data_IF_288809156474
#
_entry.id   IF_288809156474
#
_cell.length_a   1.000
_cell.length_b   1.000
_cell.length_c   1.000
_cell.angle_alpha   90.00
_cell.angle_beta   90.00
_cell.angle_gamma   90.00
#
_symmetry.space_group_name_H-M   'P 1'
#
loop_
_entity.id
_entity.type
_entity.pdbx_description
1 polymer ?
#
# COMPACT_ATOMS: atom_id res chain seq x y z
N UNK A 1 53.11 17.66 -15.25
CA UNK A 1 51.87 17.73 -15.13
C UNK A 1 51.40 16.58 -15.03
N UNK A 2 51.35 15.47 -14.31
CA UNK A 2 50.40 13.87 -14.55
C UNK A 2 50.20 13.11 -13.25
N UNK A 3 49.59 14.18 -12.09
CA UNK A 3 49.70 13.10 -10.94
C UNK A 3 47.54 14.03 -10.16
N UNK A 4 47.28 15.05 -10.91
CA UNK A 4 45.88 15.46 -10.28
C UNK A 4 44.83 14.34 -10.81
N UNK A 5 44.82 13.79 -11.82
CA UNK A 5 43.60 13.14 -12.16
C UNK A 5 42.78 11.89 -11.70
N UNK A 6 44.09 11.26 -10.58
CA UNK A 6 43.65 9.53 -10.21
C UNK A 6 42.77 9.73 -8.78
N UNK A 7 42.81 10.86 -8.18
CA UNK A 7 42.11 11.43 -7.13
C UNK A 7 40.64 11.08 -6.94
N UNK A 8 40.75 12.11 -8.04
CA UNK A 8 39.27 12.81 -8.51
C UNK A 8 37.95 11.01 -8.33
N UNK A 9 38.50 10.29 -9.38
CA UNK A 9 38.18 9.41 -9.23
C UNK A 9 37.40 8.21 -8.28
N UNK A 10 38.89 8.16 -7.75
CA UNK A 10 38.61 7.09 -6.10
C UNK A 10 37.25 7.61 -5.48
N UNK A 11 37.15 9.10 -4.73
CA UNK A 11 36.55 9.64 -4.48
C UNK A 11 34.94 9.55 -4.93
N UNK A 12 34.85 9.40 -6.09
CA UNK A 12 33.50 9.30 -6.56
C UNK A 12 32.77 7.59 -6.46
N UNK A 13 33.52 6.83 -6.22
CA UNK A 13 33.43 5.52 -6.38
C UNK A 13 32.72 5.24 -4.50
N UNK A 14 33.51 6.28 -3.43
CA UNK A 14 33.01 5.59 -2.33
C UNK A 14 31.84 6.58 -1.62
N UNK A 15 30.66 7.31 -2.47
CA UNK A 15 29.54 8.01 -2.64
C UNK A 15 28.55 6.61 -3.30
N UNK A 16 28.70 6.00 -4.26
CA UNK A 16 27.82 5.12 -4.78
C UNK A 16 27.60 3.46 -4.18
N UNK A 17 27.09 3.62 -2.65
CA UNK A 17 26.40 2.69 -2.37
C UNK A 17 25.14 3.17 -2.82
N UNK A 18 25.00 2.99 -4.04
CA UNK A 18 23.70 2.39 -4.60
C UNK A 18 22.96 1.60 -3.92
N UNK A 19 22.22 2.25 -3.08
CA UNK A 19 20.59 1.97 -2.12
C UNK A 19 20.30 1.61 -3.44
N UNK A 20 20.22 0.14 -3.71
CA UNK A 20 19.29 -0.25 -4.64
C UNK A 20 17.69 0.24 -3.77
N UNK A 21 17.22 0.89 -3.76
CA UNK A 21 15.77 1.40 -4.16
C UNK A 21 15.22 0.43 -4.52
N UNK A 22 14.76 -0.64 -4.10
CA UNK A 22 13.65 -1.73 -4.93
C UNK A 22 12.95 -0.95 -5.35
N UNK A 23 13.12 -0.61 -6.72
CA UNK A 23 12.42 0.05 -7.58
C UNK A 23 10.89 -0.36 -7.25
N UNK A 24 9.71 -0.17 -6.83
CA UNK A 24 8.80 -0.96 -6.21
C UNK A 24 8.20 -0.23 -4.77
N UNK A 25 9.52 -0.10 -3.82
CA UNK A 25 9.20 -0.39 -2.40
C UNK A 25 8.74 1.16 -1.05
N UNK A 26 8.38 0.98 -0.16
CA UNK A 26 8.85 1.93 0.97
C UNK A 26 10.18 2.26 0.88
N UNK A 27 10.68 3.64 0.94
CA UNK A 27 11.68 4.23 1.52
C UNK A 27 12.12 3.88 2.94
N UNK A 28 13.12 3.75 3.68
CA UNK A 28 13.20 3.26 5.32
C UNK A 28 12.88 3.99 6.18
N UNK A 29 12.50 5.40 5.72
CA UNK A 29 11.74 6.79 6.25
C UNK A 29 9.90 6.42 6.39
N UNK A 30 9.48 5.48 5.07
CA UNK A 30 8.32 5.18 4.70
C UNK A 30 7.63 4.02 6.00
N UNK A 31 8.53 2.85 5.37
CA UNK A 31 8.59 1.86 6.36
C UNK A 31 8.72 2.10 7.53
N UNK A 32 9.55 2.78 8.59
CA UNK A 32 9.49 3.05 9.96
C UNK A 32 8.09 3.72 10.45
N UNK A 33 7.77 4.57 9.47
CA UNK A 33 7.02 5.51 9.72
C UNK A 33 5.72 4.39 9.82
N UNK A 34 5.44 4.05 9.26
CA UNK A 34 4.06 2.56 8.54
C UNK A 34 4.42 1.91 9.36
N UNK A 35 5.20 1.11 9.95
CA UNK A 35 5.07 -0.07 11.34
C UNK A 35 5.71 0.42 12.62
N UNK A 36 5.95 2.15 12.55
CA UNK A 36 5.37 2.71 14.40
C UNK A 36 4.12 2.86 14.32
N UNK A 37 3.41 3.32 13.42
CA UNK A 37 1.87 3.82 13.75
C UNK A 37 0.81 2.57 13.22
N UNK A 38 1.55 1.32 12.79
CA UNK A 38 0.78 0.09 13.11
C UNK A 38 1.07 -0.47 14.70
N UNK A 39 2.14 0.04 14.96
CA UNK A 39 2.66 -1.31 16.20
C UNK A 39 1.78 0.05 17.28
N UNK A 40 2.12 1.30 17.04
CA UNK A 40 1.35 1.92 17.99
C UNK A 40 -0.40 2.16 18.36
N UNK A 41 -0.76 1.47 17.29
CA UNK A 41 -2.44 0.77 16.86
C UNK A 41 -2.90 -0.14 17.63
N UNK A 42 -1.70 -1.56 17.41
CA UNK A 42 -1.68 -2.64 17.69
C UNK A 42 -1.48 -2.34 19.84
N UNK A 43 -0.62 -1.95 19.84
CA UNK A 43 -0.79 -1.47 21.44
C UNK A 43 -1.50 -1.14 21.82
N UNK A 44 -2.74 0.02 21.35
CA UNK A 44 -3.65 0.40 22.08
C UNK A 44 -4.96 -1.12 22.20
N UNK A 45 -4.94 -1.33 21.07
CA UNK A 45 -5.34 -2.81 20.86
C UNK A 45 -5.20 -3.78 22.06
N UNK A 46 -3.88 -4.03 22.11
CA UNK A 46 -3.24 -4.83 23.56
C UNK A 46 -2.16 -4.80 24.03
N UNK A 47 -1.83 -4.59 24.80
CA UNK A 47 -0.06 -3.91 25.09
C UNK A 47 1.04 -4.68 25.28
N UNK A 48 0.69 -6.19 25.04
CA UNK A 48 1.15 -7.28 25.30
C UNK A 48 1.25 -7.99 24.09
N UNK A 49 1.03 -7.53 22.60
CA UNK A 49 1.24 -7.73 21.57
C UNK A 49 2.82 -7.06 20.79
N UNK A 50 3.43 -8.28 20.73
CA UNK A 50 4.67 -8.22 19.99
C UNK A 50 4.62 -6.96 18.51
N UNK A 51 5.88 -5.98 18.42
CA UNK A 51 5.91 -5.34 17.62
C UNK A 51 6.15 -5.93 16.72
N UNK A 52 5.64 -5.64 15.50
CA UNK A 52 5.70 -5.93 13.94
C UNK A 52 7.46 -5.48 13.61
N UNK A 53 8.32 -6.07 12.64
CA UNK A 53 9.18 -5.70 12.42
C UNK A 53 9.25 -5.43 10.64
N UNK A 54 9.87 -4.86 10.25
CA UNK A 54 9.65 -4.53 8.51
C UNK A 54 10.99 -5.76 7.93
N UNK A 55 10.35 -6.27 6.79
CA UNK A 55 11.37 -7.33 6.28
C UNK A 55 11.14 -6.99 4.90
N UNK A 56 12.43 -6.44 4.34
CA UNK A 56 12.40 -6.06 2.63
C UNK A 56 12.32 -7.43 1.80
N UNK A 57 12.57 -8.54 2.56
CA UNK A 57 12.43 -9.72 1.17
C UNK A 57 10.75 -10.15 0.56
N UNK A 58 9.76 -9.79 2.13
CA UNK A 58 8.93 -9.56 1.96
C UNK A 58 7.79 -8.95 0.93
N UNK A 59 8.60 -7.07 1.09
CA UNK A 59 8.07 -6.15 -0.02
C UNK A 59 8.40 -7.28 -1.34
N UNK A 60 9.24 -7.81 -1.68
CA UNK A 60 9.38 -8.19 -2.87
C UNK A 60 8.45 -9.56 -3.83
N UNK A 61 7.89 -9.71 -2.27
CA UNK A 61 7.18 -11.03 -2.96
C UNK A 61 5.31 -10.59 -3.54
N UNK A 62 5.58 -8.98 -3.39
CA UNK A 62 4.36 -8.25 -3.36
C UNK A 62 4.07 -7.71 -5.16
N UNK A 63 3.45 -8.49 -5.83
CA UNK A 63 3.22 -8.47 -6.97
C UNK A 63 1.56 -8.79 -7.46
N UNK A 64 1.32 -7.88 -8.90
CA UNK A 64 0.26 -7.91 -9.26
C UNK A 64 -0.62 -9.64 -9.10
N UNK A 65 0.39 -10.48 -8.90
CA UNK A 65 -0.59 -11.43 -9.11
C UNK A 65 -0.99 -12.27 -7.06
N UNK A 66 -0.67 -11.30 -6.47
CA UNK A 66 -1.36 -10.97 -5.04
C UNK A 66 -2.86 -10.49 -5.41
N UNK A 67 -2.72 -10.08 -6.03
CA UNK A 67 -4.37 -9.13 -6.17
C UNK A 67 -5.78 -9.56 -6.57
N UNK A 68 -5.18 -11.15 -6.13
CA UNK A 68 -6.80 -12.18 -6.03
C UNK A 68 -6.34 -12.91 -4.56
N UNK A 69 -5.33 -13.03 -3.79
CA UNK A 69 -5.17 -12.93 -2.66
C UNK A 69 -5.45 -12.94 -1.75
N UNK A 70 -6.15 -13.56 -0.81
CA UNK A 70 -6.70 -13.20 0.55
C UNK A 70 -6.10 -12.42 1.64
N UNK A 71 -4.92 -12.74 1.49
CA UNK A 71 -3.60 -12.37 2.36
C UNK A 71 -2.88 -10.95 2.27
N UNK A 72 -3.37 -10.13 0.92
CA UNK A 72 -3.07 -9.16 0.57
C UNK A 72 -3.46 -7.88 1.57
N UNK A 73 -3.23 -7.09 2.44
CA UNK A 73 -3.80 -5.62 2.92
C UNK A 73 -3.59 -4.86 2.15
N UNK A 74 -4.91 -4.12 2.00
CA UNK A 74 -4.86 -3.25 1.26
C UNK A 74 -4.23 -2.05 2.18
N UNK A 75 -3.55 -1.01 1.29
CA UNK A 75 -3.26 0.33 2.29
C UNK A 75 -4.42 1.44 1.94
N UNK A 76 -4.91 1.60 0.45
CA UNK A 76 -5.77 2.98 0.15
C UNK A 76 -6.86 1.66 -0.68
N UNK A 77 -7.53 2.47 -1.44
CA UNK A 77 -8.83 1.85 -1.95
C UNK A 77 -9.95 2.99 -2.27
N UNK A 78 -10.86 3.06 -3.72
CA UNK A 78 -12.16 3.57 -3.92
C UNK A 78 -13.08 3.85 -2.91
N UNK A 79 -14.20 4.58 -3.12
CA UNK A 79 -15.21 4.71 -2.33
C UNK A 79 -16.26 3.07 -2.63
N UNK A 80 -16.31 2.81 -3.65
CA UNK A 80 -17.35 1.53 -4.35
C UNK A 80 -16.11 0.37 -3.10
N UNK A 81 -14.95 0.16 -2.93
CA UNK A 81 -14.95 -0.66 -2.49
C UNK A 81 -15.20 -0.78 -0.75
N UNK A 82 -14.75 0.96 -0.48
CA UNK A 82 -15.34 1.09 1.32
C UNK A 82 -16.68 0.97 0.87
N UNK A 83 -17.85 0.97 0.42
CA UNK A 83 -19.19 0.47 0.70
C UNK A 83 -19.38 -0.87 0.20
N UNK A 84 -18.16 -1.46 -0.22
CA UNK A 84 -18.33 -3.12 0.00
C UNK A 84 -18.10 -3.81 1.25
N UNK A 85 -17.00 -2.71 2.14
CA UNK A 85 -16.86 -3.40 3.43
C UNK A 85 -17.99 -2.97 4.34
N UNK A 86 -18.65 -1.93 4.22
CA UNK A 86 -19.36 -1.08 4.78
C UNK A 86 -20.43 -1.78 4.68
N UNK A 87 -21.22 -2.90 3.70
CA UNK A 87 -21.81 -4.49 3.40
C UNK A 87 -21.89 -5.46 4.27
N UNK A 88 -20.65 -5.34 5.01
CA UNK A 88 -20.18 -6.43 5.47
C UNK A 88 -20.25 -7.91 4.36
N UNK A 89 -19.84 -7.15 2.82
CA UNK A 89 -19.47 -8.11 1.72
C UNK A 89 -17.27 -8.62 2.34
N UNK A 90 -17.29 -7.85 2.25
CA UNK A 90 -15.78 -8.08 3.10
C UNK A 90 -15.65 -7.63 4.60
N UNK A 91 -14.76 -8.55 5.07
CA UNK A 91 -13.89 -7.48 6.00
C UNK A 91 -13.20 -6.75 6.12
N UNK A 92 -12.70 -6.05 7.73
CA UNK A 92 -11.62 -4.81 6.71
C UNK A 92 -10.33 -5.45 7.12
N UNK A 93 -9.77 -4.71 6.06
CA UNK A 93 -8.11 -5.43 5.14
C UNK A 93 -7.20 -5.20 6.54
N UNK A 94 -7.33 -4.67 7.50
CA UNK A 94 -6.63 -3.85 8.79
C UNK A 94 -6.68 -5.50 9.20
N UNK A 95 -7.64 -6.30 9.65
CA UNK A 95 -7.77 -7.26 10.80
C UNK A 95 -6.98 -7.90 10.98
N UNK A 96 -5.75 -8.65 10.08
CA UNK A 96 -4.33 -9.26 9.85
C UNK A 96 -3.45 -8.86 10.86
N UNK A 97 -3.51 -7.01 10.78
CA UNK A 97 -2.36 -6.46 11.56
C UNK A 97 -2.60 -6.35 12.62
N UNK A 98 -4.10 -6.83 13.57
CA UNK A 98 -3.82 -7.05 15.04
C UNK A 98 -4.33 -8.56 15.33
N UNK A 99 -3.40 -9.55 15.03
CA UNK A 99 -3.21 -10.75 15.40
C UNK A 99 -1.52 -10.42 15.88
N UNK A 100 -2.24 -11.13 17.12
CA UNK A 100 -0.76 -11.32 18.06
C UNK A 100 0.45 -12.32 17.98
N UNK A 101 0.21 -13.13 16.58
CA UNK A 101 0.83 -13.97 16.29
C UNK A 101 1.87 -13.36 15.35
N UNK A 102 1.71 -12.56 14.46
CA UNK A 102 2.15 -11.81 13.68
C UNK A 102 3.04 -11.23 13.98
N UNK A 103 4.33 -11.45 13.32
CA UNK A 103 5.77 -10.70 14.04
C UNK A 103 6.61 -10.14 12.92
N UNK A 104 6.27 -10.50 11.33
CA UNK A 104 6.97 -9.29 10.49
C UNK A 104 5.95 -8.66 9.24
N UNK A 105 5.91 -7.86 9.03
CA UNK A 105 5.31 -7.02 7.73
C UNK A 105 6.33 -6.81 6.25
N UNK A 106 5.74 -6.81 5.10
CA UNK A 106 6.42 -6.03 4.05
C UNK A 106 5.54 -5.11 3.35
N UNK A 107 5.85 -4.31 2.81
CA UNK A 107 4.68 -3.19 1.99
C UNK A 107 4.91 -3.30 0.59
N UNK A 108 4.17 -2.77 -0.35
CA UNK A 108 4.54 -2.27 -1.72
C UNK A 108 3.59 -0.95 -1.84
N UNK A 109 3.84 -0.04 -2.20
CA UNK A 109 3.11 1.25 -2.32
C UNK A 109 2.86 1.21 -4.62
N UNK A 110 3.22 0.39 -4.52
CA UNK A 110 3.28 0.57 -6.62
C UNK A 110 1.98 -0.48 -7.04
N UNK A 111 1.83 -1.68 -6.24
CA UNK A 111 0.62 -2.33 -6.34
C UNK A 111 -0.12 -1.63 -6.66
N UNK A 112 -1.42 -2.27 -7.97
CA UNK A 112 -2.80 -1.73 -8.37
C UNK A 112 -3.39 -2.37 -8.33
N UNK A 113 -4.11 -2.59 -8.11
CA UNK A 113 -5.51 -3.77 -8.17
C UNK A 113 -6.85 -3.49 -8.22
N UNK A 114 -7.27 -3.30 -9.58
CA UNK A 114 -8.95 -3.91 -10.02
C UNK A 114 -9.66 -4.64 -10.25
N UNK A 115 -11.12 -4.84 -9.44
CA UNK A 115 -11.83 -5.41 -10.19
C UNK A 115 -13.19 -5.07 -10.18
N UNK A 116 -14.18 -6.19 -10.78
CA UNK A 116 -15.65 -5.32 -10.93
C UNK A 116 -16.32 -6.66 -9.57
N UNK A 117 -17.28 -5.82 -8.77
CA UNK A 117 -18.26 -5.95 -7.64
C UNK A 117 -18.59 -7.08 -8.39
N UNK A 118 -19.10 -8.92 -7.63
CA UNK A 118 -19.01 -9.60 -7.99
C UNK A 118 -20.96 -9.81 -6.91
N UNK A 119 -22.31 -10.42 -7.46
CA UNK A 119 -23.02 -10.79 -6.48
C UNK A 119 -22.72 -11.45 -5.06
N UNK A 120 -23.20 -11.44 -4.23
CA UNK A 120 -23.39 -12.02 -3.17
C UNK A 120 -24.62 -12.11 -2.19
N UNK A 121 -24.66 -12.41 -1.23
CA UNK A 121 -25.97 -12.54 -0.03
C UNK A 121 -26.00 -10.63 0.79
N UNK A 122 -24.48 -10.64 0.77
CA UNK A 122 -24.19 -9.29 1.44
C UNK A 122 -24.00 -8.50 0.64
N UNK A 123 -24.05 -8.14 -0.46
CA UNK A 123 -23.62 -7.18 -1.84
C UNK A 123 -24.77 -6.68 -2.13
N UNK A 124 -24.75 -5.33 -1.82
CA UNK A 124 -26.08 -4.20 -2.13
C UNK A 124 -26.15 -4.54 -4.18
N UNK A 125 -27.60 -4.82 -4.56
CA UNK A 125 -27.61 -4.73 -6.53
C UNK A 125 -26.83 -3.53 -7.10
N UNK A 126 -26.88 -2.53 -6.06
CA UNK A 126 -26.25 -1.30 -6.85
C UNK A 126 -24.72 -1.09 -6.80
N UNK A 127 -24.13 -2.22 -6.44
CA UNK A 127 -22.81 -1.85 -6.21
C UNK A 127 -22.07 -2.80 -6.70
N UNK A 128 -23.28 -4.10 -7.64
CA UNK A 128 -22.65 -5.30 -8.62
C UNK A 128 -22.61 -4.54 -9.59
N UNK A 129 -21.19 -5.07 -10.57
CA UNK A 129 -20.51 -4.57 -11.71
C UNK A 129 -20.13 -3.13 -11.61
N UNK A 130 -19.64 -2.62 -9.93
CA UNK A 130 -19.04 -1.30 -10.31
C UNK A 130 -17.57 -1.81 -10.03
N UNK A 131 -16.25 -0.78 -10.50
CA UNK A 131 -15.44 -0.91 -10.32
C UNK A 131 -14.51 -1.02 -8.72
N UNK A 132 -13.85 -1.80 -8.58
CA UNK A 132 -13.16 -1.85 -7.05
C UNK A 132 -11.45 -1.73 -7.52
N UNK A 133 -11.12 -0.85 -6.87
CA UNK A 133 -9.42 0.30 -6.90
C UNK A 133 -8.73 -0.13 -5.86
N UNK A 134 -7.79 -0.72 -5.59
CA UNK A 134 -6.93 -0.79 -4.30
C UNK A 134 -5.63 -0.59 -4.63
N UNK A 135 -4.58 -0.11 -3.73
CA UNK A 135 -3.59 0.68 -4.03
C UNK A 135 -2.76 0.43 -2.74
N UNK A 136 -1.17 0.17 -3.21
CA UNK A 136 -0.70 -0.52 -2.04
C UNK A 136 -0.95 -1.57 -1.32
N UNK A 137 -0.58 -2.29 -1.06
CA UNK A 137 -0.46 -3.74 -0.44
C UNK A 137 0.49 -4.09 0.53
N UNK A 138 0.36 -5.31 1.44
CA UNK A 138 1.14 -5.58 2.59
C UNK A 138 0.84 -7.03 2.67
N UNK A 139 1.84 -7.45 3.10
CA UNK A 139 1.76 -9.18 3.76
C UNK A 139 2.73 -9.29 5.32
N UNK A 140 1.97 -10.33 5.86
CA UNK A 140 2.48 -10.90 7.01
C UNK A 140 3.24 -11.96 7.02
N UNK A 141 4.12 -11.85 8.57
CA UNK A 141 4.50 -13.44 8.62
C UNK A 141 4.70 -13.95 9.80
N UNK A 142 4.13 -14.92 10.65
CA UNK A 142 3.41 -16.09 9.76
C UNK A 142 2.28 -15.75 8.81
N UNK A 143 1.87 -16.09 7.40
CA UNK A 143 0.61 -16.13 7.13
C UNK A 143 -0.79 -16.89 8.01
N UNK A 144 -1.07 -16.14 7.98
CA UNK A 144 -2.41 -17.03 9.31
C UNK A 144 -3.56 -16.58 8.95
N UNK A 145 -4.77 -17.21 9.07
CA UNK A 145 -5.92 -17.15 8.88
C UNK A 145 -6.53 -16.16 10.19
N UNK A 146 -6.83 -14.88 10.31
CA UNK A 146 -7.35 -13.93 11.20
C UNK A 146 -7.89 -14.59 12.54
N UNK A 147 -7.78 -14.04 13.72
CA UNK A 147 -8.36 -14.58 14.50
C UNK A 147 -9.59 -13.81 14.95
N UNK A 148 -10.91 -14.54 15.35
CA UNK A 148 -12.09 -13.39 15.72
C UNK A 148 -11.63 -11.46 16.55
N UNK A 149 -11.79 -11.07 15.64
CA UNK A 149 -11.05 -9.40 16.26
C UNK A 149 -12.25 -8.57 16.43
N UNK A 150 -12.47 -7.47 17.34
CA UNK A 150 -13.36 -6.84 17.02
C UNK A 150 -12.66 -6.02 15.87
N UNK A 151 -13.78 -5.53 15.07
CA UNK A 151 -13.42 -4.39 14.19
C UNK A 151 -13.70 -3.48 14.52
N UNK A 152 -14.45 -3.39 15.55
CA UNK A 152 -14.67 -1.79 15.98
C UNK A 152 -13.62 -1.10 16.63
N UNK A 153 -12.33 -2.11 17.17
CA UNK A 153 -11.01 -1.12 17.57
C UNK A 153 -10.43 -0.78 16.35
N UNK A 154 -10.32 -1.22 15.31
CA UNK A 154 -9.78 -1.38 14.09
C UNK A 154 -9.49 0.21 13.73
N UNK A 155 -8.51 1.05 12.92
CA UNK A 155 -8.85 2.00 12.52
C UNK A 155 -9.70 1.99 11.12
N UNK A 156 -10.49 2.86 10.85
CA UNK A 156 -11.53 3.24 9.70
C UNK A 156 -10.72 3.74 8.67
N UNK A 157 -11.17 3.68 7.33
CA UNK A 157 -10.71 3.81 6.30
C UNK A 157 -9.33 3.42 5.64
N UNK A 158 -8.77 4.40 4.85
CA UNK A 158 -7.22 4.22 4.54
C UNK A 158 -6.15 5.08 5.34
N UNK A 159 -6.62 4.40 6.90
CA UNK A 159 -5.77 5.22 7.94
C UNK A 159 -4.12 5.47 7.25
N UNK A 160 -3.78 3.97 6.93
CA UNK A 160 -2.47 4.04 6.49
C UNK A 160 -1.93 3.82 5.31
N UNK A 161 -2.86 3.93 4.07
CA UNK A 161 -2.47 4.56 3.21
C UNK A 161 -2.33 6.18 3.09
N UNK A 162 -2.77 6.88 3.80
CA UNK A 162 -3.12 8.13 3.61
C UNK A 162 -1.92 8.79 4.85
N UNK A 163 -1.55 8.46 5.69
CA UNK A 163 0.20 8.36 6.49
C UNK A 163 0.95 8.18 5.64
N UNK A 164 1.12 7.37 4.23
CA UNK A 164 1.90 7.34 3.04
C UNK A 164 1.52 8.21 1.96
N UNK A 165 0.94 9.15 1.87
CA UNK A 165 0.58 9.49 0.91
C UNK A 165 -0.11 8.95 -0.18
N UNK A 166 -0.73 7.93 -0.19
CA UNK A 166 -0.56 7.01 -1.43
C UNK A 166 -1.85 7.48 -1.64
N UNK A 167 -2.39 8.24 -2.88
CA UNK A 167 -3.58 9.08 -3.65
C UNK A 167 -4.12 8.08 -4.27
N UNK A 168 -5.40 7.62 -4.27
CA UNK A 168 -5.99 7.23 -5.12
C UNK A 168 -6.18 8.39 -6.35
N UNK A 169 -5.81 8.28 -7.42
CA UNK A 169 -5.86 8.63 -8.69
C UNK A 169 -7.62 8.84 -9.44
N UNK A 170 -7.99 9.95 -8.87
CA UNK A 170 -8.94 10.23 -9.45
C UNK A 170 -9.12 10.19 -10.94
N UNK A 171 -9.25 8.85 -11.70
CA UNK A 171 -9.59 8.77 -13.23
C UNK A 171 -10.35 9.77 -13.15
N UNK A 172 -10.31 10.99 -13.31
CA UNK A 172 -10.75 12.54 -13.76
C UNK A 172 -10.50 13.67 -14.79
N UNK A 173 -10.44 13.11 -15.76
CA UNK A 173 -9.97 14.59 -16.61
C UNK A 173 -9.16 14.90 -17.00
N UNK A 174 -7.67 15.19 -16.60
CA UNK A 174 -6.74 15.60 -16.62
C UNK A 174 -5.94 15.58 -17.91
N UNK A 175 -6.21 14.58 -18.80
CA UNK A 175 -5.65 14.29 -20.22
C UNK A 175 -6.00 15.29 -21.37
N UNK A 176 -7.57 16.02 -21.03
CA UNK A 176 -7.50 16.57 -22.18
C UNK A 176 -7.01 18.17 -22.28
N UNK A 177 -6.68 18.71 -20.73
CA UNK A 177 -6.52 20.25 -21.24
C UNK A 177 -5.32 20.40 -21.73
N UNK A 178 -4.37 19.53 -21.20
CA UNK A 178 -2.99 20.03 -22.44
C UNK A 178 -3.03 19.93 -23.75
N UNK A 179 -3.44 18.72 -24.46
CA UNK A 179 -4.15 18.70 -26.10
C UNK A 179 -5.00 19.61 -25.79
N UNK A 180 -5.95 20.48 -25.62
CA UNK A 180 -6.44 21.45 -26.05
C UNK A 180 -5.33 22.95 -25.72
N UNK A 181 -4.89 23.15 -24.87
CA UNK A 181 -3.86 24.11 -24.75
C UNK A 181 -2.85 24.18 -25.96
N UNK A 182 -2.62 22.95 -26.44
CA UNK A 182 -1.70 22.88 -27.37
C UNK A 182 -2.35 23.05 -28.84
N UNK A 183 -3.29 22.83 -29.08
CA UNK A 183 -3.95 23.09 -30.43
C UNK A 183 -4.36 24.64 -30.91
N UNK A 184 -4.34 25.07 -28.88
CA UNK A 184 -4.92 26.65 -29.31
C UNK A 184 -3.66 27.57 -29.65
N UNK A 185 -2.47 27.21 -29.26
CA UNK A 185 -1.24 27.64 -29.74
C UNK A 185 -0.66 27.75 -30.82
N UNK A 186 -1.26 26.13 -31.49
CA UNK A 186 -0.90 26.31 -33.38
C UNK A 186 -1.84 26.48 -34.13
N UNK A 187 -2.75 27.41 -33.24
CA UNK A 187 -3.43 28.80 -34.43
C UNK A 187 -3.98 29.87 -34.30
N UNK A 188 -2.33 30.37 -33.85
CA UNK A 188 -2.52 31.86 -33.54
C UNK A 188 -1.27 32.02 -34.30
#
# INVERSE_FOLDING_TARGET
MKTSLLFGFILFHALSVTIDAVKGGLSKDEQKKLVDEINKDRKKFNGNFKDLTYDTELEKEITEALCKKNYLIWLQWNSVHQDVFNSGGDSSPYVQFFDARVEKIGCSKEIRCSSTVGGGPKIPKELVGKEVISLGGCVLRPDLAPNKIDESLIPKGSKYGDLLGIMMSSSGRVFNLIVFLAIMVFYF
#
